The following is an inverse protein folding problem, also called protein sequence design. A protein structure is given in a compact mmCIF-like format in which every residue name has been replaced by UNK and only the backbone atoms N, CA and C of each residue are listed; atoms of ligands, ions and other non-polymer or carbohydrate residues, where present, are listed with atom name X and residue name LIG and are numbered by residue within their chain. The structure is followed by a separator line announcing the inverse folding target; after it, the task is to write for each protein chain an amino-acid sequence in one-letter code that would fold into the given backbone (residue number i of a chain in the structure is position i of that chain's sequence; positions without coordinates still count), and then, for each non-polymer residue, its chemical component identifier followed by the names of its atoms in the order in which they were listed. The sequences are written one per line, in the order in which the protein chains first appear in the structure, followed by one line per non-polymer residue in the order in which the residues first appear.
data_IF_505738055942
#
_entry.id   IF_505738055942
#
_cell.length_a   1.000
_cell.length_b   1.000
_cell.length_c   1.000
_cell.angle_alpha   90.00
_cell.angle_beta   90.00
_cell.angle_gamma   90.00
#
_symmetry.space_group_name_H-M   'P 1'
#
loop_
_entity.id
_entity.type
_entity.pdbx_description
1 polymer ?
#
# COMPACT_ATOMS: atom_id res chain seq x y z
N UNK A 1 12.43 9.85 -4.46
CA UNK A 1 12.12 9.53 -3.38
C UNK A 1 10.85 8.41 -3.91
N UNK A 2 11.02 7.18 -3.31
CA UNK A 2 9.88 5.76 -3.87
C UNK A 2 8.47 6.06 -3.40
N UNK A 3 7.93 6.07 -3.93
CA UNK A 3 6.30 6.46 -4.03
C UNK A 3 5.71 4.75 -3.10
N UNK A 4 5.69 4.88 -1.78
CA UNK A 4 5.39 3.73 -1.17
C UNK A 4 3.47 3.77 -0.77
N UNK A 5 2.51 2.72 -1.61
CA UNK A 5 1.43 2.81 -0.95
C UNK A 5 1.30 1.37 0.01
N UNK A 6 0.51 1.62 1.39
CA UNK A 6 0.02 1.03 2.07
C UNK A 6 -1.38 0.11 2.19
N UNK A 7 -1.35 -1.00 1.72
CA UNK A 7 -2.29 -1.98 1.89
C UNK A 7 -2.44 -2.49 3.10
N UNK A 8 -3.77 -2.01 4.14
CA UNK A 8 -4.01 -2.49 5.27
C UNK A 8 -3.61 -1.51 6.63
N UNK A 9 -3.87 0.02 5.68
CA UNK A 9 -2.90 0.94 6.36
C UNK A 9 -3.61 1.70 7.65
N UNK A 10 -5.04 1.23 7.99
CA UNK A 10 -5.85 1.75 9.37
C UNK A 10 -5.12 0.41 10.81
N UNK A 11 -4.71 -0.77 10.00
CA UNK A 11 -4.65 -1.87 10.96
C UNK A 11 -3.09 -1.24 11.66
N UNK A 12 -2.99 -2.21 12.93
CA UNK A 12 -1.84 -2.17 13.51
C UNK A 12 -0.54 -1.87 12.75
N UNK A 13 -0.48 -2.74 11.75
CA UNK A 13 1.27 -2.92 11.07
C UNK A 13 1.26 -1.18 10.09
N UNK A 14 0.20 -1.12 9.58
CA UNK A 14 0.01 -0.28 8.75
C UNK A 14 0.30 1.15 9.19
N UNK A 15 -0.30 1.40 10.28
CA UNK A 15 0.38 2.27 11.19
C UNK A 15 1.62 2.47 11.51
N UNK A 16 2.43 1.65 11.30
CA UNK A 16 3.72 1.33 12.14
C UNK A 16 4.87 1.61 11.34
N UNK A 17 4.22 0.74 9.46
CA UNK A 17 5.21 1.69 8.56
C UNK A 17 4.72 2.76 8.02
N UNK A 18 3.61 3.61 8.52
CA UNK A 18 3.28 4.95 8.38
C UNK A 18 4.40 5.66 9.56
N UNK A 19 4.54 5.70 10.31
CA UNK A 19 5.45 6.38 11.53
C UNK A 19 7.55 5.89 11.27
N UNK A 20 7.19 4.68 10.85
CA UNK A 20 8.50 4.11 10.06
C UNK A 20 9.45 5.37 9.03
N UNK A 21 8.39 5.32 8.03
CA UNK A 21 8.14 6.23 6.83
C UNK A 21 8.20 7.99 6.94
N UNK A 22 8.48 8.51 8.45
CA UNK A 22 8.26 9.87 8.76
C UNK A 22 9.72 10.15 8.76
N UNK A 23 11.11 9.27 9.47
CA UNK A 23 12.16 9.20 9.57
C UNK A 23 12.46 8.69 7.94
N UNK A 24 12.35 8.20 7.22
CA UNK A 24 13.11 7.65 5.84
C UNK A 24 13.15 9.23 5.04
N UNK A 25 14.19 8.86 4.09
CA UNK A 25 14.87 9.81 3.44
C UNK A 25 14.65 9.26 2.06
N UNK A 26 14.64 8.17 1.64
CA UNK A 26 14.60 7.52 0.08
C UNK A 26 13.16 6.81 0.47
N UNK A 27 12.14 6.97 0.63
CA UNK A 27 10.76 6.83 0.45
C UNK A 27 9.92 7.30 1.26
N UNK A 28 8.88 7.85 0.50
CA UNK A 28 7.46 8.64 1.12
C UNK A 28 6.24 7.64 1.44
N UNK A 29 5.05 8.03 1.98
CA UNK A 29 3.86 8.01 1.92
C UNK A 29 3.28 8.46 0.45
N UNK A 30 2.45 7.72 -0.19
CA UNK A 30 2.11 8.44 -1.73
C UNK A 30 0.43 7.89 -1.25
N UNK A 31 -0.24 6.96 -0.95
CA UNK A 31 -1.70 6.50 -0.60
C UNK A 31 -1.55 5.26 0.65
N UNK A 32 -2.65 5.99 1.46
CA UNK A 32 -3.09 4.71 2.40
C UNK A 32 -3.98 4.25 2.03
N UNK A 33 -4.45 3.16 1.79
CA UNK A 33 -5.19 2.13 1.36
C UNK A 33 -6.62 1.32 2.55
N UNK A 34 -7.53 1.20 2.37
CA UNK A 34 -7.99 0.17 3.34
C UNK A 34 -9.24 -0.65 2.67
N UNK A 35 -10.12 -1.84 3.17
CA UNK A 35 -10.80 -2.22 3.14
C UNK A 35 -11.95 -1.22 2.35
N UNK A 36 -12.44 -1.24 1.09
CA UNK A 36 -13.84 -0.47 0.31
C UNK A 36 -12.87 1.03 -0.59
N UNK A 37 -11.46 0.87 -0.37
CA UNK A 37 -10.82 1.90 -0.92
C UNK A 37 -10.89 1.64 -2.40
N UNK A 38 -10.39 2.58 -3.46
CA UNK A 38 -9.72 2.84 -4.62
C UNK A 38 -9.05 1.91 -5.11
N UNK A 39 -8.24 0.95 -5.42
CA UNK A 39 -7.61 -0.03 -6.22
C UNK A 39 -6.75 0.24 -7.53
N UNK A 40 -7.25 1.37 -8.36
CA UNK A 40 -6.81 1.89 -8.93
C UNK A 40 -5.76 3.29 -8.69
N UNK A 41 -6.54 4.09 -7.65
CA UNK A 41 -5.70 5.30 -7.11
C UNK A 41 -4.54 4.68 -6.38
N UNK A 42 -4.78 3.47 -5.71
CA UNK A 42 -3.56 3.15 -5.13
C UNK A 42 -2.54 2.51 -6.13
N UNK A 43 -2.37 1.89 -7.02
CA UNK A 43 -1.85 1.29 -7.69
C UNK A 43 -1.07 2.83 -8.66
N UNK A 44 -1.91 3.74 -9.34
CA UNK A 44 -1.46 4.64 -9.80
C UNK A 44 -0.20 5.41 -9.23
N UNK A 45 -0.39 6.18 -8.03
CA UNK A 45 0.33 6.49 -6.86
C UNK A 45 1.23 5.80 -6.88
N UNK A 46 1.22 4.43 -6.62
CA UNK A 46 2.47 3.66 -5.80
C UNK A 46 3.37 3.66 -6.83
N UNK A 47 4.86 3.43 -6.64
CA UNK A 47 6.03 2.91 -7.24
C UNK A 47 6.06 1.20 -6.41
N UNK A 48 5.17 0.85 -5.38
CA UNK A 48 5.81 -0.44 -4.25
C UNK A 48 4.50 0.04 -3.42
N UNK A 49 4.03 -1.29 -3.65
CA UNK A 49 2.76 -1.42 -2.48
C UNK A 49 3.40 -2.20 -1.46
N UNK A 50 2.76 -1.97 -0.39
CA UNK A 50 3.25 -3.10 1.33
C UNK A 50 1.79 -3.48 1.80
N UNK A 51 2.01 -4.98 1.15
CA UNK A 51 0.62 -5.44 2.14
C UNK A 51 0.45 -5.93 3.66
N UNK A 52 -0.47 -5.33 4.61
CA UNK A 52 -0.62 -6.26 5.78
C UNK A 52 -1.61 -5.93 6.15
N UNK A 53 -2.42 -6.71 5.21
CA UNK A 53 -4.12 -7.01 5.65
C UNK A 53 -4.12 -8.31 6.06
N UNK A 54 -5.68 -8.49 5.28
CA UNK A 54 -6.47 -9.77 5.92
C UNK A 54 -5.87 -10.94 4.18
N UNK A 55 -5.87 -12.42 4.92
CA UNK A 55 -5.38 -12.84 4.13
C UNK A 55 -6.65 -13.04 2.26
N UNK A 56 -8.26 -12.49 2.38
CA UNK A 56 -8.47 -12.31 1.38
C UNK A 56 -8.29 -10.68 1.04
N UNK A 57 -7.71 -10.06 1.47
CA UNK A 57 -7.60 -8.20 1.04
C UNK A 57 -5.81 -8.80 -0.11
N UNK A 58 -5.05 -9.80 0.95
CA UNK A 58 -4.09 -10.17 -0.46
C UNK A 58 -4.67 -10.59 -1.33
N UNK A 59 -5.70 -11.45 -1.33
CA UNK A 59 -6.15 -12.17 -2.83
C UNK A 59 -6.71 -10.95 -3.65
N UNK A 60 -7.39 -9.95 -3.32
CA UNK A 60 -8.03 -9.30 -3.84
C UNK A 60 -6.98 -7.98 -4.65
N UNK A 61 -5.77 -8.25 -3.91
CA UNK A 61 -4.65 -6.80 -4.59
C UNK A 61 -4.01 -7.52 -5.41
N UNK A 62 -3.72 -8.71 -4.99
CA UNK A 62 -3.02 -10.13 -6.04
C UNK A 62 -3.68 -9.52 -7.33
N UNK A 63 -4.91 -10.36 -7.32
CA UNK A 63 -6.16 -10.01 -8.46
C UNK A 63 -6.02 -9.20 -9.14
N UNK A 64 -5.60 -7.71 -8.84
CA UNK A 64 -6.08 -6.52 -9.11
C UNK A 64 -4.39 -5.94 -9.76
N UNK A 65 -2.86 -6.28 -9.33
CA UNK A 65 -1.62 -7.00 -9.97
C UNK A 65 -1.93 -7.13 -10.97
N UNK A 66 -2.27 -7.93 -11.20
CA UNK A 66 -2.51 -8.74 -12.49
C UNK A 66 -2.70 -7.70 -13.63
N UNK A 67 -3.28 -6.94 -13.42
CA UNK A 67 -3.49 -5.80 -14.54
C UNK A 67 -2.67 -4.44 -14.46
N UNK A 68 -2.19 -3.83 -13.46
CA UNK A 68 -1.18 -2.80 -13.11
C UNK A 68 -0.09 -3.70 -12.22
N UNK A 69 0.83 -4.57 -12.97
CA UNK A 69 1.19 -5.26 -11.86
C UNK A 69 2.62 -4.16 -10.75
N UNK A 70 2.92 -3.89 -9.95
CA UNK A 70 3.73 -2.91 -8.77
C UNK A 70 4.85 -4.32 -8.10
N UNK A 71 5.80 -4.41 -7.24
CA UNK A 71 6.73 -4.46 -7.10
C UNK A 71 6.00 -4.62 -5.51
#
# INVERSE_FOLDING_TARGET
MIKIGIYGAKGRMGKQIEECLKSETQAQISILYDKGGNLEELFEKSDVIIDFSSPSGTHELLNYARTMPKP
#
